data_IF_660805969226
#
_entry.id   IF_660805969226
#
_cell.length_a   1.000
_cell.length_b   1.000
_cell.length_c   1.000
_cell.angle_alpha   90.00
_cell.angle_beta   90.00
_cell.angle_gamma   90.00
#
_symmetry.space_group_name_H-M   'P 1'
#
loop_
_entity.id
_entity.type
_entity.pdbx_description
1 polymer ?
#
# COMPACT_ATOMS: atom_id res chain seq x y z
N UNK A 1 11.24 21.27 9.16
CA UNK A 1 10.30 20.52 9.59
C UNK A 1 9.61 19.55 8.55
N UNK A 2 9.98 18.34 8.63
CA UNK A 2 9.16 17.34 7.32
C UNK A 2 7.63 17.09 7.88
N UNK A 3 7.36 17.28 9.06
CA UNK A 3 6.16 16.73 9.99
C UNK A 3 4.98 18.24 10.06
N UNK A 4 6.03 18.90 10.68
CA UNK A 4 4.69 20.38 10.70
C UNK A 4 4.87 21.36 10.19
N UNK A 5 5.70 21.53 8.72
CA UNK A 5 5.57 22.12 7.85
C UNK A 5 4.40 22.34 7.41
N UNK A 6 3.70 24.01 7.73
CA UNK A 6 2.53 24.08 7.45
C UNK A 6 1.99 24.84 6.05
N UNK A 7 2.30 24.89 4.97
CA UNK A 7 2.26 23.90 3.54
C UNK A 7 1.85 22.95 3.29
N UNK A 8 0.81 22.56 3.23
CA UNK A 8 0.30 21.08 3.28
C UNK A 8 1.25 20.05 2.22
N UNK A 9 1.78 20.67 1.51
CA UNK A 9 3.44 19.71 1.01
C UNK A 9 3.83 18.96 2.22
N UNK A 10 4.30 17.57 1.20
CA UNK A 10 5.29 16.78 1.36
C UNK A 10 3.82 15.51 2.30
N UNK A 11 2.87 15.83 1.81
CA UNK A 11 1.92 14.53 1.86
C UNK A 11 2.37 12.88 1.86
N UNK A 12 3.30 12.56 0.97
CA UNK A 12 3.79 11.41 0.52
C UNK A 12 4.59 11.02 1.47
N UNK A 13 5.67 11.96 2.47
CA UNK A 13 7.18 11.27 2.95
C UNK A 13 5.82 11.52 4.20
N UNK A 14 5.15 12.40 4.94
CA UNK A 14 4.23 11.95 6.21
C UNK A 14 3.45 11.06 6.50
N UNK A 15 2.70 10.58 5.01
CA UNK A 15 1.96 9.48 5.48
C UNK A 15 2.55 7.99 5.37
N UNK A 16 3.77 8.16 4.45
CA UNK A 16 4.49 6.58 4.50
C UNK A 16 4.89 6.37 5.82
N UNK A 17 5.92 7.65 6.50
CA UNK A 17 6.78 7.45 7.76
C UNK A 17 5.27 7.33 8.97
N UNK A 18 4.34 7.76 8.69
CA UNK A 18 2.96 7.03 9.88
C UNK A 18 2.74 6.00 9.74
N UNK A 19 2.75 5.59 8.57
CA UNK A 19 2.56 3.80 7.82
C UNK A 19 3.55 3.13 8.51
N UNK A 20 4.50 3.28 8.07
CA UNK A 20 5.26 2.41 8.71
C UNK A 20 5.60 2.82 10.31
N UNK A 21 5.46 3.75 10.70
CA UNK A 21 5.42 3.37 12.22
C UNK A 21 3.97 2.73 12.29
N UNK A 22 2.77 2.90 11.95
CA UNK A 22 1.71 2.16 12.32
C UNK A 22 1.76 0.57 12.45
N UNK A 23 2.53 0.21 10.94
CA UNK A 23 3.22 -1.39 10.80
C UNK A 23 4.21 -2.28 11.61
N UNK A 24 5.25 -1.47 12.37
CA UNK A 24 6.09 -1.69 13.12
C UNK A 24 5.78 -1.81 14.33
N UNK A 25 4.71 -1.25 14.54
CA UNK A 25 4.03 -1.19 16.08
C UNK A 25 3.23 -2.39 15.94
N UNK A 26 2.27 -2.50 14.67
CA UNK A 26 1.21 -3.98 14.55
C UNK A 26 2.26 -5.37 14.47
N UNK A 27 3.71 -4.85 14.48
CA UNK A 27 4.58 -6.39 14.55
C UNK A 27 4.99 -6.20 15.53
N UNK A 28 5.73 -5.41 16.23
CA UNK A 28 6.47 -5.71 17.47
C UNK A 28 5.72 -5.53 18.14
N UNK A 29 4.48 -5.03 18.78
CA UNK A 29 4.41 -4.53 19.89
C UNK A 29 4.31 -3.35 20.86
N UNK A 30 5.83 -2.53 20.00
CA UNK A 30 6.19 -1.44 20.72
C UNK A 30 5.45 -0.10 20.61
N UNK A 31 4.88 0.34 20.62
CA UNK A 31 4.04 1.88 20.70
C UNK A 31 5.21 2.94 20.47
N UNK A 32 5.26 3.48 19.24
CA UNK A 32 6.19 4.65 19.77
C UNK A 32 5.28 5.97 19.82
N UNK A 33 4.65 5.82 21.40
CA UNK A 33 4.64 6.63 22.59
C UNK A 33 5.75 7.67 22.60
N UNK A 34 6.98 6.92 22.64
CA UNK A 34 8.29 7.70 22.80
C UNK A 34 8.60 8.48 21.39
N UNK A 35 9.58 10.03 21.62
CA UNK A 35 9.40 10.46 20.16
C UNK A 35 10.41 9.40 19.63
N UNK A 36 10.90 9.61 17.89
CA UNK A 36 11.33 8.88 17.21
C UNK A 36 11.82 10.08 16.34
N UNK A 37 13.35 10.14 16.42
CA UNK A 37 14.63 11.22 15.92
C UNK A 37 14.01 11.14 14.07
N UNK A 38 13.79 11.87 13.10
CA UNK A 38 13.86 12.18 12.46
C UNK A 38 15.35 13.11 12.41
N UNK A 39 16.21 12.59 11.65
CA UNK A 39 17.66 12.82 11.84
C UNK A 39 17.89 13.77 10.06
N UNK A 40 18.30 14.96 9.94
CA UNK A 40 18.62 15.07 8.28
C UNK A 40 19.71 15.35 8.86
N UNK A 41 20.57 16.00 9.66
CA UNK A 41 21.95 15.88 9.85
C UNK A 41 22.30 15.84 11.36
N UNK A 42 23.91 16.27 12.14
CA UNK A 42 24.32 16.39 13.59
C UNK A 42 23.35 17.82 13.73
N UNK A 43 23.13 18.93 13.18
CA UNK A 43 22.60 20.08 13.66
C UNK A 43 20.84 19.79 13.56
N UNK A 44 20.30 19.54 12.61
CA UNK A 44 18.97 19.38 12.22
C UNK A 44 18.48 17.95 12.48
N UNK A 45 17.53 17.96 13.38
CA UNK A 45 16.99 16.83 14.41
C UNK A 45 15.56 17.36 13.97
N UNK A 46 14.41 16.42 14.38
CA UNK A 46 13.21 16.21 14.43
C UNK A 46 12.46 15.59 15.29
N UNK A 47 11.78 15.76 16.25
CA UNK A 47 10.98 14.76 17.04
C UNK A 47 9.86 14.38 16.87
N UNK A 48 9.35 13.08 16.93
CA UNK A 48 7.77 13.13 16.83
C UNK A 48 7.53 12.17 17.24
N UNK A 49 6.60 11.70 18.00
CA UNK A 49 5.88 10.86 18.31
C UNK A 49 4.55 10.11 16.95
N UNK A 50 3.81 8.81 17.56
CA UNK A 50 3.02 8.59 16.66
C UNK A 50 1.87 9.45 16.62
N UNK A 51 1.61 9.62 17.73
CA UNK A 51 -0.19 10.59 17.68
C UNK A 51 0.49 11.80 17.14
N UNK A 52 1.50 12.51 17.51
CA UNK A 52 1.88 13.60 16.67
C UNK A 52 1.28 14.02 15.21
N UNK A 53 2.42 12.72 14.77
CA UNK A 53 2.00 12.39 13.25
C UNK A 53 0.78 12.72 12.52
N UNK A 54 -0.27 11.70 13.46
CA UNK A 54 -1.26 11.74 13.06
C UNK A 54 -1.94 13.03 13.50
N UNK A 55 -2.14 13.18 14.49
CA UNK A 55 -2.79 14.61 14.83
C UNK A 55 -2.74 15.46 13.99
N UNK A 56 -1.68 15.73 13.55
CA UNK A 56 -1.12 16.70 11.87
C UNK A 56 -1.91 16.49 10.95
N UNK A 57 -1.22 15.24 10.59
CA UNK A 57 -2.68 14.78 9.41
C UNK A 57 -4.26 15.27 9.54
N UNK A 58 -4.97 14.28 10.47
CA UNK A 58 -6.22 14.67 10.78
C UNK A 58 -6.20 16.88 10.70
N UNK A 59 -5.42 17.40 11.59
CA UNK A 59 -6.28 18.85 11.49
C UNK A 59 -5.99 19.33 10.16
N UNK A 60 -4.70 19.00 9.41
CA UNK A 60 -4.68 19.31 7.99
C UNK A 60 -5.97 18.77 6.95
N UNK A 61 -6.21 17.63 7.20
CA UNK A 61 -7.32 17.36 6.18
C UNK A 61 -8.60 17.69 6.79
N UNK A 62 -8.13 18.14 8.25
CA UNK A 62 -10.03 19.05 8.57
C UNK A 62 -9.56 20.73 7.94
N UNK A 63 -8.72 20.77 7.90
CA UNK A 63 -8.58 22.66 7.61
C UNK A 63 -9.16 22.76 6.48
N UNK A 64 -9.86 24.05 6.40
CA UNK A 64 -10.93 24.42 5.46
C UNK A 64 -10.71 26.17 4.91
N UNK A 65 -8.99 26.40 5.74
CA UNK A 65 -8.59 27.50 5.33
C UNK A 65 -7.09 27.31 5.14
N UNK A 66 -6.26 27.63 4.50
CA UNK A 66 -4.21 28.09 4.57
C UNK A 66 -4.51 29.37 5.12
N UNK A 67 -3.56 29.30 5.97
CA UNK A 67 -2.45 30.34 6.93
C UNK A 67 -2.75 31.84 5.68
N UNK A 68 -3.08 31.48 4.86
CA UNK A 68 -3.51 32.63 3.59
C UNK A 68 -4.66 33.08 3.85
N UNK A 69 -5.78 32.50 4.40
CA UNK A 69 -7.09 32.48 4.49
C UNK A 69 -7.59 31.94 3.07
N UNK A 70 -6.99 31.05 1.95
CA UNK A 70 -7.64 31.05 0.71
C UNK A 70 -8.44 29.45 1.31
N UNK A 71 -9.46 29.40 0.98
CA UNK A 71 -10.71 28.29 1.06
C UNK A 71 -9.73 26.93 0.38
N UNK A 72 -9.77 25.65 1.54
CA UNK A 72 -8.72 24.48 0.88
C UNK A 72 -9.76 23.63 0.18
N UNK A 73 -9.80 22.82 -0.75
CA UNK A 73 -10.17 21.41 -1.10
C UNK A 73 -10.07 20.53 0.15
N UNK A 74 -11.11 19.38 0.24
CA UNK A 74 -10.38 18.03 0.73
C UNK A 74 -8.75 17.53 0.30
N UNK A 75 -8.37 17.09 1.30
CA UNK A 75 -7.06 16.56 1.05
C UNK A 75 -5.79 17.36 1.51
N UNK A 76 -4.52 16.48 1.20
CA UNK A 76 -3.06 17.35 1.41
C UNK A 76 -2.35 17.40 0.48
N UNK A 77 -1.50 18.38 0.12
CA UNK A 77 -1.20 18.66 -0.87
C UNK A 77 0.31 17.76 -1.02
N UNK A 78 0.82 16.86 -1.78
CA UNK A 78 2.27 16.24 -1.87
C UNK A 78 3.39 17.28 -2.24
N UNK A 79 2.91 18.70 -3.17
CA UNK A 79 4.12 19.96 -3.75
C UNK A 79 2.81 20.57 -3.62
N UNK A 80 3.54 22.45 -2.81
CA UNK A 80 2.68 23.20 -2.92
C UNK A 80 1.47 23.42 -4.28
N UNK A 81 0.22 23.35 -3.38
CA UNK A 81 -0.62 23.48 -4.70
C UNK A 81 -1.33 22.14 -5.07
N UNK A 82 -0.54 21.18 -5.10
CA UNK A 82 -0.92 19.82 -5.96
C UNK A 82 -1.30 18.24 -5.29
N UNK A 83 -2.68 18.00 -5.00
CA UNK A 83 -3.11 17.20 -4.25
C UNK A 83 -3.23 16.08 -5.39
N UNK A 84 -2.45 14.90 -4.89
CA UNK A 84 -2.25 13.63 -5.48
C UNK A 84 -3.03 12.24 -4.46
N UNK A 85 -3.49 11.69 -5.75
CA UNK A 85 -4.62 10.56 -4.84
C UNK A 85 -3.51 9.32 -4.50
N UNK A 86 -2.47 9.42 -4.81
CA UNK A 86 -1.80 8.27 -4.73
C UNK A 86 -0.81 8.88 -2.41
N UNK A 87 -0.67 10.14 -2.68
CA UNK A 87 0.06 10.57 -1.43
C UNK A 87 -1.21 10.95 -0.61
N UNK A 88 -2.30 10.97 -0.76
CA UNK A 88 -2.93 11.64 0.19
C UNK A 88 -3.90 9.71 0.38
N UNK A 89 -3.73 9.13 -0.47
CA UNK A 89 -4.48 7.65 0.47
C UNK A 89 -3.01 7.00 1.19
N UNK A 90 -2.01 7.14 1.19
CA UNK A 90 -1.18 6.66 1.86
C UNK A 90 -1.27 6.79 3.27
N UNK A 91 -1.54 8.24 3.46
CA UNK A 91 -2.27 8.84 4.78
C UNK A 91 -3.11 8.40 5.92
N UNK A 92 -4.36 8.30 4.39
CA UNK A 92 -5.21 8.02 4.67
C UNK A 92 -5.42 6.36 5.36
N UNK A 93 -4.71 5.81 4.93
CA UNK A 93 -4.19 4.38 5.03
C UNK A 93 -3.67 4.36 6.80
N UNK A 94 -2.71 5.13 6.92
CA UNK A 94 -2.03 5.10 8.18
C UNK A 94 -2.96 5.55 9.05
N UNK A 95 -3.35 6.36 8.77
CA UNK A 95 -4.32 7.04 9.65
C UNK A 95 -5.44 5.78 10.18
N UNK A 96 -5.69 5.19 9.30
CA UNK A 96 -6.82 3.90 9.50
C UNK A 96 -6.02 2.75 10.38
N UNK A 97 -5.19 2.41 10.58
CA UNK A 97 -4.47 1.18 11.09
C UNK A 97 -4.43 1.88 12.67
N UNK A 98 -3.58 3.39 12.27
CA UNK A 98 -3.43 4.05 13.82
C UNK A 98 -4.53 3.99 14.78
N UNK A 99 -5.96 4.28 14.04
CA UNK A 99 -7.58 4.44 14.83
C UNK A 99 -7.16 3.00 16.04
N UNK A 100 -7.34 1.97 14.87
CA UNK A 100 -7.52 0.66 15.15
C UNK A 100 -6.16 0.59 16.14
N UNK A 101 -4.93 0.84 16.36
CA UNK A 101 -3.91 0.47 17.11
C UNK A 101 -4.07 1.31 18.49
N UNK A 102 -4.47 2.49 18.44
CA UNK A 102 -4.58 3.72 19.68
C UNK A 102 -6.10 3.81 20.02
N UNK A 103 -7.53 3.22 19.22
CA UNK A 103 -8.45 3.58 19.67
C UNK A 103 -9.05 5.05 19.76
N UNK A 104 -8.12 6.23 18.44
CA UNK A 104 -8.43 7.05 18.53
C UNK A 104 -9.55 7.18 16.46
N UNK A 105 -9.66 8.38 16.97
CA UNK A 105 -10.82 8.47 15.23
C UNK A 105 -9.89 9.52 14.04
N UNK A 106 -8.83 9.82 13.95
CA UNK A 106 -8.10 10.71 13.34
C UNK A 106 -8.48 10.10 11.85
N UNK A 107 -8.31 9.41 11.70
CA UNK A 107 -9.24 8.84 10.09
C UNK A 107 -10.34 9.99 9.72
N UNK A 108 -11.36 10.37 10.45
CA UNK A 108 -12.47 11.13 10.23
C UNK A 108 -11.73 12.08 8.98
N UNK A 109 -11.10 12.88 9.10
CA UNK A 109 -10.57 13.92 7.96
C UNK A 109 -10.42 13.27 6.45
N UNK A 110 -10.11 12.10 6.98
CA UNK A 110 -9.62 11.25 5.52
C UNK A 110 -10.92 11.07 4.67
N UNK A 111 -12.38 10.67 5.62
CA UNK A 111 -13.46 10.41 5.11
C UNK A 111 -13.72 11.99 4.09
N UNK A 112 -13.70 12.94 4.38
CA UNK A 112 -13.83 14.27 3.53
C UNK A 112 -13.04 14.35 2.09
N UNK A 113 -11.92 13.81 2.34
CA UNK A 113 -11.35 13.67 1.03
C UNK A 113 -11.99 12.35 0.61
N UNK A 114 -12.37 10.84 0.87
CA UNK A 114 -12.89 9.92 -0.18
C UNK A 114 -14.36 10.36 -0.47
N UNK A 115 -15.00 10.92 0.14
CA UNK A 115 -16.29 11.49 -0.19
C UNK A 115 -15.81 12.89 -1.38
N UNK A 116 -15.33 13.34 -1.27
CA UNK A 116 -15.05 14.78 -2.06
C UNK A 116 -14.60 13.97 -3.28
N UNK A 117 -13.50 13.11 -3.50
CA UNK A 117 -13.44 12.32 -4.59
C UNK A 117 -14.70 11.71 -5.74
N UNK A 118 -15.39 11.01 -4.75
CA UNK A 118 -16.59 10.42 -4.93
C UNK A 118 -17.55 11.10 -6.04
N UNK A 119 -17.53 12.77 -5.83
CA UNK A 119 -18.43 13.23 -6.59
C UNK A 119 -17.59 13.89 -7.81
N UNK A 120 -16.97 13.23 -8.33
CA UNK A 120 -16.48 13.28 -10.05
C UNK A 120 -15.33 14.44 -9.62
N UNK A 121 -14.74 14.62 -8.49
CA UNK A 121 -13.73 15.81 -9.02
C UNK A 121 -12.02 14.79 -8.65
N UNK A 122 -11.79 13.48 -8.68
CA UNK A 122 -10.81 13.05 -8.79
C UNK A 122 -10.48 12.00 -9.90
N UNK A 123 -12.09 11.20 -9.93
CA UNK A 123 -12.30 10.21 -10.69
C UNK A 123 -14.20 10.06 -10.94
N UNK A 124 -14.34 9.61 -12.44
CA UNK A 124 -15.62 9.70 -13.13
C UNK A 124 -16.11 9.02 -14.25
N UNK A 125 -17.01 9.24 -15.08
CA UNK A 125 -17.52 8.89 -16.15
C UNK A 125 -17.49 7.50 -16.23
N UNK A 126 -18.12 6.91 -15.13
CA UNK A 126 -19.01 5.59 -15.53
C UNK A 126 -20.26 5.72 -16.20
N UNK A 127 -20.17 4.78 -16.48
CA UNK A 127 -21.62 4.81 -17.53
C UNK A 127 -23.00 4.50 -16.87
N UNK A 128 -23.28 3.74 -15.61
CA UNK A 128 -24.04 3.31 -14.09
C UNK A 128 -23.51 4.29 -12.78
N UNK A 129 -24.23 4.33 -12.12
CA UNK A 129 -23.85 5.01 -10.96
C UNK A 129 -23.07 4.23 -10.27
N UNK A 130 -23.21 2.82 -10.38
CA UNK A 130 -21.94 1.70 -9.53
C UNK A 130 -21.14 1.08 -10.47
N UNK A 131 -20.90 1.29 -11.73
CA UNK A 131 -19.84 1.25 -12.51
C UNK A 131 -18.76 1.45 -12.35
N UNK A 132 -17.69 0.40 -13.59
CA UNK A 132 -16.39 1.46 -13.19
C UNK A 132 -15.93 2.49 -13.91
N UNK A 133 -14.76 3.26 -13.16
CA UNK A 133 -15.04 4.62 -13.24
C UNK A 133 -13.99 4.61 -14.81
N UNK A 134 -14.45 5.68 -15.87
CA UNK A 134 -13.72 5.67 -17.12
C UNK A 134 -12.37 6.73 -17.12
N UNK A 135 -12.56 7.44 -15.63
CA UNK A 135 -11.45 8.79 -16.09
C UNK A 135 -10.57 8.26 -14.52
N UNK A 136 -9.44 8.93 -13.86
CA UNK A 136 -8.60 9.16 -12.69
C UNK A 136 -7.91 9.89 -13.15
N UNK A 137 -7.54 11.06 -12.29
CA UNK A 137 -7.07 11.99 -11.95
C UNK A 137 -5.28 11.53 -11.63
N UNK A 138 -4.26 12.09 -11.96
CA UNK A 138 -3.04 12.01 -11.87
C UNK A 138 -2.69 13.05 -10.24
N UNK A 139 -3.15 14.10 -10.75
CA UNK A 139 -3.35 15.44 -9.82
C UNK A 139 -4.80 16.25 -9.81
N UNK A 140 -4.92 17.11 -8.67
CA UNK A 140 -5.35 18.59 -8.77
C UNK A 140 -4.82 19.51 -8.59
N UNK A 141 -5.00 20.44 -8.93
CA UNK A 141 -3.84 21.71 -8.89
C UNK A 141 -5.20 22.94 -8.24
N UNK A 142 -4.52 23.02 -7.02
CA UNK A 142 -5.61 24.01 -6.24
C UNK A 142 -5.51 25.38 -6.27
N UNK A 143 -4.93 25.89 -7.07
CA UNK A 143 -4.14 27.10 -7.73
C UNK A 143 -5.10 27.74 -9.21
N UNK A 144 -4.82 26.41 -9.83
CA UNK A 144 -6.02 26.38 -11.03
C UNK A 144 -6.72 24.98 -11.12
N UNK A 145 -8.13 25.01 -10.78
CA UNK A 145 -9.04 24.69 -10.51
C UNK A 145 -8.97 23.61 -11.67
N UNK A 146 -7.89 22.44 -11.63
CA UNK A 146 -7.49 21.56 -13.25
C UNK A 146 -7.24 19.93 -12.61
N UNK A 147 -7.43 18.98 -12.89
CA UNK A 147 -7.28 17.67 -13.20
C UNK A 147 -6.55 17.69 -13.60
N UNK A 148 -5.74 16.81 -13.64
CA UNK A 148 -4.51 16.22 -14.69
C UNK A 148 -5.48 14.90 -15.12
N UNK A 149 -6.48 14.51 -15.90
CA UNK A 149 -7.25 13.42 -16.28
C UNK A 149 -7.44 12.94 -17.70
N UNK A 150 -7.07 14.09 -18.65
CA UNK A 150 -6.91 14.02 -20.34
C UNK A 150 -6.21 12.54 -20.46
N UNK A 151 -7.19 11.86 -21.74
CA UNK A 151 -6.50 10.85 -22.54
C UNK A 151 -5.20 10.23 -22.07
N UNK A 152 -4.23 11.45 -22.46
CA UNK A 152 -2.61 11.12 -22.63
C UNK A 152 -2.42 11.28 -20.82
N UNK A 153 -3.12 11.43 -19.77
CA UNK A 153 -2.71 11.15 -18.72
C UNK A 153 -3.79 9.83 -17.81
N UNK A 154 -3.81 8.88 -18.32
CA UNK A 154 -4.46 8.00 -17.66
C UNK A 154 -3.44 6.41 -17.83
N UNK A 155 -3.03 6.89 -16.39
CA UNK A 155 -1.36 5.86 -16.37
C UNK A 155 -1.80 4.96 -15.46
N UNK A 156 -1.75 3.47 -15.75
CA UNK A 156 -2.35 1.94 -15.11
C UNK A 156 -1.72 1.82 -13.89
N UNK A 157 -0.35 2.50 -12.81
CA UNK A 157 -0.57 2.40 -12.31
C UNK A 157 -0.72 3.51 -11.49
N UNK A 158 -1.51 4.89 -11.88
CA UNK A 158 -1.79 5.78 -11.19
C UNK A 158 -3.50 5.23 -10.34
N UNK A 159 -4.30 4.20 -11.26
CA UNK A 159 -5.05 3.31 -10.83
C UNK A 159 -5.55 2.65 -9.75
N UNK A 160 -4.00 1.77 -10.46
CA UNK A 160 -3.98 0.45 -9.73
C UNK A 160 -3.97 0.63 -8.22
N UNK A 161 -2.54 1.28 -7.87
CA UNK A 161 -1.63 2.23 -6.87
C UNK A 161 -2.87 2.71 -5.63
N UNK A 162 -3.51 3.38 -6.24
CA UNK A 162 -4.91 4.20 -5.90
C UNK A 162 -5.81 3.03 -5.32
N UNK A 163 -6.69 2.16 -6.28
CA UNK A 163 -7.16 1.51 -5.76
C UNK A 163 -6.74 0.26 -5.39
N UNK A 164 -5.54 -0.52 -4.78
CA UNK A 164 -5.05 -0.93 -4.08
C UNK A 164 -5.03 -0.22 -2.87
N UNK A 165 -4.44 0.77 -2.64
CA UNK A 165 -4.46 1.47 -1.41
C UNK A 165 -6.02 2.16 -0.89
N UNK A 166 -7.07 2.26 -1.56
CA UNK A 166 -8.14 2.85 -0.97
C UNK A 166 -9.07 1.50 -0.71
N UNK A 167 -8.52 0.19 -0.68
CA UNK A 167 -9.51 -0.90 -0.30
C UNK A 167 -9.45 -1.00 1.24
N UNK A 168 -8.65 -0.20 1.69
CA UNK A 168 -8.49 -0.62 3.18
C UNK A 168 -9.67 0.51 3.50
N UNK A 169 -10.38 1.13 3.05
CA UNK A 169 -10.99 2.76 3.22
C UNK A 169 -12.24 2.13 2.94
N UNK A 170 -12.50 2.11 1.64
CA UNK A 170 -13.92 2.31 0.59
C UNK A 170 -13.36 1.11 -0.30
N UNK A 171 -13.97 0.31 0.02
CA UNK A 171 -13.67 -1.27 -0.94
C UNK A 171 -14.35 -1.10 -2.02
N UNK A 172 -15.72 -0.28 -1.83
CA UNK A 172 -16.63 0.19 -3.69
C UNK A 172 -15.76 0.93 -4.39
N UNK A 173 -15.39 2.44 -3.66
CA UNK A 173 -13.96 3.11 -4.36
C UNK A 173 -13.00 2.53 -5.05
N UNK A 174 -12.50 1.49 -4.28
CA UNK A 174 -11.41 0.97 -4.78
C UNK A 174 -11.36 -0.27 -6.08
N UNK A 175 -12.72 -1.12 -6.02
CA UNK A 175 -13.21 -1.99 -7.02
C UNK A 175 -13.56 -1.57 -8.06
N UNK A 176 -14.15 -0.25 -7.99
CA UNK A 176 -14.47 0.53 -8.98
C UNK A 176 -13.37 1.25 -10.15
N UNK A 177 -12.63 1.33 -9.27
CA UNK A 177 -11.00 2.05 -9.96
C UNK A 177 -10.03 0.71 -10.34
N UNK A 178 -10.44 -0.37 -9.94
CA UNK A 178 -9.90 -1.49 -10.45
C UNK A 178 -10.40 -2.00 -11.79
N UNK A 179 -11.58 -2.00 -11.52
CA UNK A 179 -12.18 -2.67 -12.89
C UNK A 179 -12.31 -1.27 -14.37
N UNK A 180 -12.09 -0.82 -13.44
CA UNK A 180 -12.34 0.32 -14.70
C UNK A 180 -10.58 0.29 -15.33
N UNK A 181 -9.69 -0.05 -14.40
CA UNK A 181 -7.99 0.08 -14.72
C UNK A 181 -7.62 -1.23 -15.74
N UNK A 182 -8.44 -2.76 -15.41
CA UNK A 182 -8.59 -3.59 -16.03
C UNK A 182 -9.39 -3.94 -17.17
N UNK A 183 -10.08 -3.25 -17.21
CA UNK A 183 -10.68 -2.45 -18.66
C UNK A 183 -10.34 -2.23 -19.89
N UNK A 184 -9.64 -1.01 -18.82
CA UNK A 184 -9.03 -0.54 -20.17
C UNK A 184 -7.49 -0.34 -20.33
N UNK A 185 -6.39 -1.38 -19.56
CA UNK A 185 -5.24 -1.41 -19.52
C UNK A 185 -4.46 -2.55 -19.58
N UNK A 186 -5.72 -3.86 -19.19
CA UNK A 186 -5.07 -5.53 -19.72
C UNK A 186 -5.04 -5.78 -20.88
N UNK A 187 -4.11 -6.18 -21.59
CA UNK A 187 -3.64 -6.89 -22.56
C UNK A 187 -4.11 -8.70 -22.00
N UNK A 188 -4.76 -9.28 -22.95
CA UNK A 188 -4.70 -10.92 -23.08
C UNK A 188 -4.40 -11.31 -24.05
N UNK A 189 -3.49 -11.98 -23.59
CA UNK A 189 -2.35 -13.13 -24.98
C UNK A 189 -3.46 -14.10 -25.11
N UNK A 190 -2.95 -14.58 -26.59
CA UNK A 190 -3.51 -15.64 -26.98
C UNK A 190 -3.63 -16.98 -26.64
N UNK A 191 -2.08 -17.26 -25.59
CA UNK A 191 -2.15 -18.14 -24.57
C UNK A 191 -3.02 -18.36 -23.30
N UNK A 192 -3.56 -17.01 -22.97
CA UNK A 192 -4.48 -16.78 -21.75
C UNK A 192 -3.48 -16.41 -20.51
N UNK A 193 -2.87 -15.95 -20.60
CA UNK A 193 -1.76 -14.65 -19.57
C UNK A 193 -2.27 -13.64 -20.14
N UNK A 194 -1.66 -12.52 -19.13
CA UNK A 194 -2.45 -11.05 -19.21
C UNK A 194 -1.14 -10.34 -18.53
N UNK A 195 -1.53 -9.18 -19.34
CA UNK A 195 -0.09 -7.68 -18.54
C UNK A 195 -0.82 -6.72 -18.84
N UNK A 196 -0.26 -5.44 -18.30
CA UNK A 196 -0.86 -4.15 -18.24
C UNK A 196 -0.13 -3.14 -19.20
N UNK A 197 -0.54 -2.57 -19.70
CA UNK A 197 0.04 -1.99 -20.95
C UNK A 197 -0.08 -0.36 -20.38
N UNK A 198 0.73 0.75 -20.75
CA UNK A 198 0.19 2.22 -20.85
C UNK A 198 -0.16 2.10 -22.45
N UNK A 199 -1.02 3.16 -22.10
CA UNK A 199 -2.22 3.22 -23.41
C UNK A 199 -1.25 4.11 -24.42
N UNK A 200 -1.77 3.57 -25.85
CA UNK A 200 -1.16 3.90 -27.25
C UNK A 200 -0.95 5.58 -27.45
N UNK A 201 -1.46 6.58 -26.34
CA UNK A 201 -1.72 7.75 -26.19
C UNK A 201 0.11 8.57 -25.21
N UNK A 202 0.73 7.13 -24.50
CA UNK A 202 1.67 7.44 -23.92
C UNK A 202 3.09 6.51 -24.21
N UNK A 203 2.64 6.13 -25.86
CA UNK A 203 3.94 5.45 -26.33
C UNK A 203 3.80 4.09 -26.39
N UNK A 204 2.70 3.23 -25.77
CA UNK A 204 2.55 2.14 -25.65
C UNK A 204 3.50 1.20 -24.35
N UNK A 205 3.65 -0.12 -24.51
CA UNK A 205 4.76 -1.00 -23.81
C UNK A 205 4.23 -1.11 -22.38
N UNK A 206 5.19 -1.83 -21.57
CA UNK A 206 4.62 -2.23 -20.48
C UNK A 206 4.57 -1.44 -19.04
N UNK A 207 3.84 -1.15 -18.29
CA UNK A 207 3.43 -0.45 -17.25
C UNK A 207 3.73 -1.54 -15.80
N UNK A 208 5.19 -1.52 -15.36
CA UNK A 208 5.30 -2.65 -14.32
C UNK A 208 5.22 -2.06 -13.43
N UNK A 209 4.85 -0.75 -12.96
CA UNK A 209 4.26 -0.71 -11.20
C UNK A 209 2.80 -0.71 -11.90
N UNK A 210 2.15 -0.46 -12.76
CA UNK A 210 0.71 -0.54 -13.03
C UNK A 210 0.31 -2.88 -12.91
N UNK A 211 1.61 -3.53 -13.65
CA UNK A 211 1.44 -4.67 -13.68
C UNK A 211 1.48 -5.16 -11.95
N UNK A 212 2.37 -4.58 -11.24
CA UNK A 212 2.48 -5.30 -10.06
C UNK A 212 1.46 -5.03 -8.77
N UNK A 213 0.87 -3.76 -9.24
CA UNK A 213 -0.26 -3.01 -8.18
C UNK A 213 -1.59 -3.79 -8.90
N UNK A 214 -1.59 -4.25 -10.44
CA UNK A 214 -2.70 -5.27 -10.77
C UNK A 214 -2.83 -6.90 -10.54
N UNK A 215 -1.68 -7.00 -10.24
CA UNK A 215 -1.47 -8.43 -9.36
C UNK A 215 -2.06 -8.67 -8.34
N UNK A 216 -1.40 -7.74 -6.97
CA UNK A 216 -2.46 -7.63 -5.86
C UNK A 216 -3.51 -7.12 -5.53
N UNK A 217 -3.87 -5.81 -6.36
CA UNK A 217 -5.30 -5.86 -6.39
C UNK A 217 -6.18 -7.38 -6.64
N UNK A 218 -5.91 -7.68 -7.91
CA UNK A 218 -6.41 -9.04 -8.30
C UNK A 218 -6.84 -10.07 -6.89
N UNK A 219 -5.34 -10.36 -6.79
CA UNK A 219 -5.13 -11.54 -5.43
C UNK A 219 -6.16 -10.68 -3.75
N UNK A 220 -5.99 -8.94 -3.57
CA UNK A 220 -6.79 -8.73 -2.71
C UNK A 220 -8.26 -8.82 -2.62
N UNK A 221 -8.62 -8.11 -3.80
CA UNK A 221 -10.26 -7.90 -4.33
C UNK A 221 -10.95 -9.43 -4.54
N UNK A 222 -10.36 -10.89 -4.77
CA UNK A 222 -10.74 -12.13 -5.25
C UNK A 222 -10.77 -12.25 -6.58
N UNK A 223 -10.31 -11.71 -7.11
CA UNK A 223 -10.66 -11.72 -8.88
C UNK A 223 -9.54 -12.52 -9.38
N UNK A 224 -9.56 -14.15 -8.64
CA UNK A 224 -8.47 -14.78 -8.55
C UNK A 224 -8.35 -15.65 -10.43
N UNK A 225 -9.06 -15.39 -11.01
CA UNK A 225 -9.01 -15.57 -12.45
C UNK A 225 -7.93 -14.60 -13.25
N UNK A 226 -8.62 -12.99 -12.99
CA UNK A 226 -7.50 -11.91 -13.53
C UNK A 226 -5.41 -12.39 -13.34
N UNK A 227 -6.07 -12.49 -11.71
CA UNK A 227 -4.83 -12.48 -10.81
C UNK A 227 -4.04 -14.15 -11.76
N UNK A 228 -4.34 -15.12 -12.00
CA UNK A 228 -3.65 -15.90 -12.67
C UNK A 228 -3.54 -16.19 -14.12
N UNK A 229 -3.83 -15.68 -14.56
CA UNK A 229 -3.38 -14.59 -16.05
C UNK A 229 -2.12 -13.61 -15.94
N UNK A 230 -2.23 -13.02 -15.17
CA UNK A 230 -1.40 -11.99 -14.76
C UNK A 230 -0.05 -12.54 -14.11
N UNK A 231 -0.52 -13.77 -13.35
CA UNK A 231 0.80 -14.35 -12.62
C UNK A 231 1.22 -15.27 -13.58
N UNK A 232 1.11 -16.03 -14.43
CA UNK A 232 1.42 -16.65 -15.37
C UNK A 232 2.11 -15.94 -16.23
N UNK A 233 1.58 -14.56 -16.86
CA UNK A 233 2.60 -13.33 -17.62
C UNK A 233 3.94 -13.25 -16.67
N UNK A 234 4.24 -13.09 -15.69
CA UNK A 234 4.90 -12.74 -14.39
C UNK A 234 6.08 -13.67 -14.56
N UNK A 235 5.76 -15.15 -14.39
CA UNK A 235 6.34 -16.29 -14.24
C UNK A 235 7.09 -16.47 -15.73
N UNK A 236 6.55 -15.92 -16.36
CA UNK A 236 7.20 -16.36 -18.29
C UNK A 236 8.02 -15.34 -18.33
N UNK A 237 7.44 -13.85 -18.26
CA UNK A 237 8.37 -12.90 -18.76
C UNK A 237 9.41 -11.75 -17.76
N UNK A 238 9.14 -12.19 -16.20
CA UNK A 238 10.16 -11.17 -15.22
C UNK A 238 10.97 -12.05 -14.47
N UNK A 239 10.92 -13.05 -14.84
CA UNK A 239 12.11 -14.24 -14.48
C UNK A 239 12.31 -14.46 -12.88
N UNK A 240 11.38 -14.83 -12.36
CA UNK A 240 11.22 -15.24 -10.79
C UNK A 240 12.08 -15.78 -10.48
N UNK A 241 12.92 -15.65 -9.28
CA UNK A 241 14.29 -15.58 -8.95
C UNK A 241 14.47 -16.18 -7.48
N UNK A 242 14.97 -17.39 -7.07
CA UNK A 242 15.05 -17.48 -5.55
C UNK A 242 16.47 -17.41 -5.21
N UNK A 243 17.21 -16.63 -4.18
CA UNK A 243 18.37 -16.78 -4.24
C UNK A 243 18.61 -15.96 -3.24
N UNK A 244 19.66 -17.30 -1.95
CA UNK A 244 20.05 -16.74 -0.74
C UNK A 244 18.57 -16.96 0.36
N UNK A 245 17.84 -16.99 -0.02
CA UNK A 245 16.20 -17.13 1.03
C UNK A 245 15.26 -16.26 0.55
N UNK A 246 15.96 -15.23 -0.42
CA UNK A 246 14.84 -14.47 -1.07
C UNK A 246 14.21 -14.69 -2.18
N UNK A 247 13.08 -14.79 -2.65
CA UNK A 247 12.23 -14.43 -3.88
C UNK A 247 11.93 -12.67 -4.18
N UNK A 248 12.14 -12.48 -5.40
CA UNK A 248 11.61 -11.66 -6.34
C UNK A 248 11.93 -12.08 -7.93
N UNK A 249 10.97 -11.13 -8.46
CA UNK A 249 11.35 -10.74 -9.85
C UNK A 249 11.99 -9.83 -10.36
N UNK A 250 12.91 -10.11 -11.85
CA UNK A 250 14.05 -9.13 -12.04
C UNK A 250 13.57 -8.28 -13.13
N UNK A 251 12.20 -8.31 -13.69
CA UNK A 251 11.47 -7.66 -14.63
C UNK A 251 12.18 -7.14 -15.21
N UNK A 252 13.50 -8.00 -16.20
CA UNK A 252 14.26 -7.68 -16.86
C UNK A 252 14.74 -6.49 -16.88
N UNK A 253 15.50 -6.04 -15.57
CA UNK A 253 16.31 -4.99 -15.03
C UNK A 253 17.67 -5.43 -14.33
N UNK A 254 18.81 -4.86 -15.29
CA UNK A 254 20.07 -5.38 -15.10
C UNK A 254 20.90 -5.04 -14.48
N UNK A 255 20.25 -5.09 -12.84
CA UNK A 255 20.82 -4.32 -11.94
C UNK A 255 21.66 -4.63 -10.96
N UNK A 256 22.74 -4.78 -9.91
CA UNK A 256 22.91 -5.44 -9.10
C UNK A 256 21.99 -5.95 -8.45
N UNK A 257 20.88 -5.47 -7.78
CA UNK A 257 20.29 -5.91 -6.59
C UNK A 257 18.72 -5.60 -7.29
N UNK A 258 18.39 -6.45 -8.74
CA UNK A 258 16.87 -5.91 -9.47
C UNK A 258 15.80 -6.61 -8.77
N UNK A 259 15.43 -5.77 -7.74
CA UNK A 259 14.54 -6.14 -6.32
C UNK A 259 13.46 -5.01 -6.71
N UNK A 260 13.52 -4.05 -7.85
CA UNK A 260 13.02 -3.26 -7.75
C UNK A 260 11.72 -2.34 -7.70
N UNK A 261 10.89 -1.29 -7.38
CA UNK A 261 9.49 -0.82 -7.27
C UNK A 261 8.85 -1.71 -7.69
N UNK A 262 8.83 -2.42 -8.86
CA UNK A 262 7.08 -3.31 -9.18
C UNK A 262 7.64 -4.87 -8.22
N UNK A 263 8.49 -4.87 -7.39
CA UNK A 263 8.62 -6.26 -6.72
C UNK A 263 7.46 -5.72 -5.23
N UNK A 264 7.80 -4.56 -4.85
CA UNK A 264 7.03 -3.43 -3.85
C UNK A 264 5.65 -4.16 -3.81
N UNK A 265 5.25 -3.84 -5.04
CA UNK A 265 4.07 -3.33 -5.54
C UNK A 265 3.26 -4.89 -5.80
N UNK A 266 3.97 -6.48 -6.25
CA UNK A 266 3.76 -7.39 -6.05
C UNK A 266 3.67 -8.25 -4.71
N UNK A 267 4.34 -7.61 -3.82
CA UNK A 267 4.75 -7.82 -2.18
C UNK A 267 3.42 -8.95 -1.85
N UNK A 268 1.65 -8.50 -1.41
CA UNK A 268 0.90 -8.90 -0.86
C UNK A 268 0.41 -9.92 -1.79
N UNK A 269 0.97 -10.11 -3.08
CA UNK A 269 0.36 -11.45 -4.07
C UNK A 269 1.44 -12.46 -3.80
N UNK A 270 2.78 -11.96 -3.34
CA UNK A 270 3.42 -13.45 -3.18
C UNK A 270 3.78 -13.53 -1.77
N UNK A 271 4.00 -12.66 -0.74
CA UNK A 271 3.63 -12.69 0.38
C UNK A 271 2.66 -13.10 1.21
N UNK A 272 1.47 -12.57 1.01
CA UNK A 272 -0.10 -12.56 1.33
C UNK A 272 -1.31 -13.75 1.09
N UNK A 273 -1.98 -13.95 1.91
CA UNK A 273 -3.01 -14.56 1.44
C UNK A 273 -3.90 -13.75 0.76
N UNK A 274 -5.30 -13.91 0.05
CA UNK A 274 -6.12 -13.07 -0.55
C UNK A 274 -6.94 -12.25 0.83
N UNK A 275 -6.84 -10.95 0.69
CA UNK A 275 -7.50 -10.27 1.28
C UNK A 275 -6.79 -9.96 2.61
N UNK A 276 -5.51 -10.16 2.52
CA UNK A 276 -4.51 -9.96 3.51
C UNK A 276 -4.44 -8.91 4.09
N UNK A 277 -4.16 -7.65 3.48
CA UNK A 277 -3.96 -6.00 3.25
C UNK A 277 -4.76 -5.69 4.21
N UNK A 278 -6.25 -5.91 3.25
CA UNK A 278 -7.40 -5.66 4.01
C UNK A 278 -7.80 -5.85 5.52
N UNK A 279 -7.83 -7.50 5.51
CA UNK A 279 -7.47 -7.67 6.95
C UNK A 279 -6.92 -7.11 7.95
N UNK A 280 -5.62 -7.21 7.17
CA UNK A 280 -4.22 -6.09 8.55
C UNK A 280 -5.21 -5.05 8.63
N UNK A 281 -5.69 -3.98 7.78
CA UNK A 281 -6.10 -2.79 8.29
C UNK A 281 -7.67 -2.61 8.91
N UNK A 282 -8.25 -3.37 8.82
CA UNK A 282 -9.60 -3.37 9.05
C UNK A 282 -9.68 -4.44 10.77
N UNK A 283 -9.17 -5.44 10.69
CA UNK A 283 -9.06 -5.98 11.75
C UNK A 283 -7.68 -6.69 12.32
N UNK A 284 -6.88 -5.75 13.00
CA UNK A 284 -5.29 -5.93 13.30
C UNK A 284 -5.70 -7.37 13.94
N UNK A 285 -4.73 -8.21 14.66
CA UNK A 285 -4.66 -9.24 15.36
C UNK A 285 -3.45 -8.25 16.75
N UNK A 286 -4.37 -7.94 16.95
CA UNK A 286 -3.69 -6.93 17.92
C UNK A 286 -3.67 -8.21 19.52
N UNK A 287 -4.26 -8.95 19.87
CA UNK A 287 -4.66 -9.61 20.82
C UNK A 287 -3.15 -10.77 21.17
N UNK A 288 -2.82 -11.17 19.63
CA UNK A 288 -1.48 -11.53 19.60
C UNK A 288 -0.07 -11.23 20.57
N UNK A 289 -0.63 -10.08 21.08
CA UNK A 289 0.95 -9.57 21.94
C UNK A 289 0.66 -10.19 23.56
N UNK A 290 -0.65 -10.64 24.13
CA UNK A 290 -0.94 -11.52 24.65
C UNK A 290 -1.22 -12.42 25.15
N UNK A 291 -0.28 -13.32 23.79
CA UNK A 291 -0.97 -15.26 23.45
C UNK A 291 0.44 -15.41 23.48
N UNK A 292 0.90 -16.16 23.80
CA UNK A 292 1.89 -17.28 23.59
C UNK A 292 2.65 -17.15 21.88
N UNK A 293 3.54 -16.45 22.16
CA UNK A 293 4.47 -17.03 20.69
C UNK A 293 6.10 -17.76 20.78
N UNK A 294 6.05 -17.80 19.37
CA UNK A 294 7.30 -18.79 18.90
C UNK A 294 8.73 -17.68 19.37
N UNK A 295 9.57 -17.90 19.80
CA UNK A 295 10.74 -17.29 19.89
C UNK A 295 12.13 -17.64 19.44
N UNK A 296 13.29 -16.78 19.31
CA UNK A 296 14.78 -17.92 19.22
C UNK A 296 14.40 -18.94 18.18
N UNK A 297 13.88 -18.79 16.92
CA UNK A 297 13.93 -19.47 15.84
C UNK A 297 15.28 -19.25 15.23
N UNK A 298 15.86 -20.49 15.10
CA UNK A 298 17.03 -20.38 14.24
C UNK A 298 17.09 -20.58 12.72
N UNK A 299 16.71 -19.13 12.22
CA UNK A 299 16.61 -18.59 10.74
C UNK A 299 17.88 -18.27 10.45
N UNK A 300 18.16 -18.66 9.21
CA UNK A 300 17.17 -19.12 8.09
C UNK A 300 17.58 -20.81 7.83
N UNK A 301 17.62 -21.72 8.88
CA UNK A 301 17.49 -23.05 9.66
C UNK A 301 16.42 -23.80 9.85
N UNK A 302 15.98 -22.76 10.11
CA UNK A 302 14.08 -22.82 10.26
C UNK A 302 13.28 -22.45 10.13
N UNK A 303 12.46 -22.78 8.80
CA UNK A 303 11.26 -21.96 8.24
C UNK A 303 9.86 -22.24 9.61
N UNK A 304 9.24 -21.15 9.67
CA UNK A 304 8.01 -21.20 10.26
C UNK A 304 6.99 -21.09 9.50
N UNK A 305 5.91 -22.03 9.30
CA UNK A 305 5.14 -22.12 8.37
C UNK A 305 3.56 -21.73 9.18
N UNK A 306 3.57 -21.80 10.30
CA UNK A 306 2.84 -21.49 11.37
C UNK A 306 2.85 -21.12 12.64
N UNK A 307 2.61 -20.43 12.89
CA UNK A 307 2.66 -20.10 14.76
C UNK A 307 1.49 -18.82 15.10
N UNK A 308 0.48 -19.63 15.79
CA UNK A 308 -1.06 -19.07 15.91
C UNK A 308 -1.38 -19.49 16.79
N UNK A 309 -2.18 -19.14 18.02
CA UNK A 309 -2.56 -19.05 19.00
C UNK A 309 -3.80 -19.69 18.79
N UNK A 310 -4.60 -20.87 19.41
CA UNK A 310 -5.94 -21.17 19.62
C UNK A 310 -6.39 -21.02 20.79
N UNK A 311 -7.47 -20.54 20.90
CA UNK A 311 -8.09 -19.92 22.16
C UNK A 311 -8.93 -21.24 22.42
N UNK A 312 -9.23 -22.06 20.96
CA UNK A 312 -10.03 -22.86 21.60
C UNK A 312 -9.76 -24.17 22.20
N UNK A 313 -8.05 -24.67 22.37
CA UNK A 313 -7.75 -25.90 22.40
C UNK A 313 -6.58 -25.29 23.74
N UNK A 314 -6.52 -23.81 23.67
CA UNK A 314 -5.69 -22.81 24.14
C UNK A 314 -4.34 -23.77 24.28
N UNK A 315 -3.89 -23.60 23.33
CA UNK A 315 -2.40 -23.75 22.69
C UNK A 315 -1.67 -23.09 21.84
N UNK A 316 -0.66 -22.80 21.20
CA UNK A 316 0.07 -22.08 20.54
C UNK A 316 0.74 -23.52 19.23
N UNK A 317 -0.32 -23.33 18.14
CA UNK A 317 -0.02 -24.18 16.80
C UNK A 317 0.85 -23.55 16.26
N UNK A 318 2.31 -24.81 15.83
CA UNK A 318 3.04 -24.62 15.51
C UNK A 318 3.23 -25.64 14.32
N UNK A 319 3.59 -24.96 13.29
CA UNK A 319 3.89 -25.80 11.96
C UNK A 319 5.51 -25.35 11.57
N UNK A 320 6.61 -26.06 11.36
CA UNK A 320 7.81 -25.59 10.94
C UNK A 320 8.57 -26.87 10.31
N UNK A 321 9.25 -26.23 9.03
CA UNK A 321 10.00 -26.97 8.20
C UNK A 321 11.54 -26.99 8.33
N UNK A 322 12.37 -27.45 7.43
CA UNK A 322 13.83 -27.43 7.06
C UNK A 322 13.91 -25.71 6.84
N UNK A 323 14.61 -25.36 6.79
CA UNK A 323 15.44 -24.11 6.29
C UNK A 323 15.79 -24.01 4.45
N UNK A 324 15.68 -22.51 3.66
CA UNK A 324 15.91 -22.50 2.48
C UNK A 324 17.18 -23.44 2.18
N UNK A 325 18.51 -23.78 2.97
CA UNK A 325 19.43 -24.00 2.14
C UNK A 325 20.17 -25.34 2.24
N UNK A 326 19.51 -26.24 2.92
CA UNK A 326 20.14 -27.45 3.23
C UNK A 326 21.17 -27.71 3.43
N UNK A 327 21.90 -27.03 3.52
CA UNK A 327 23.36 -27.28 3.85
C UNK A 327 23.60 -28.06 5.39
N UNK A 328 22.62 -27.86 6.35
CA UNK A 328 22.56 -28.19 7.90
C UNK A 328 21.80 -29.55 7.95
N UNK A 329 21.46 -30.11 7.13
CA UNK A 329 20.86 -31.81 7.20
C UNK A 329 21.55 -32.46 8.30
N UNK A 330 20.87 -32.62 9.42
CA UNK A 330 21.58 -33.34 10.39
C UNK A 330 21.87 -32.91 11.46
N UNK A 331 22.14 -31.39 11.34
CA UNK A 331 22.56 -30.41 12.71
C UNK A 331 21.15 -29.84 13.47
N UNK A 332 21.52 -29.90 14.98
CA UNK A 332 20.75 -29.79 15.57
C UNK A 332 20.71 -28.55 15.52
N UNK A 333 19.33 -28.17 15.76
CA UNK A 333 18.64 -26.58 15.83
C UNK A 333 17.63 -26.29 17.43
N UNK A 334 17.45 -25.29 17.60
CA UNK A 334 16.70 -24.49 18.55
C UNK A 334 15.47 -23.43 17.90
N UNK A 335 14.49 -23.58 18.83
CA UNK A 335 13.36 -22.78 19.00
C UNK A 335 12.72 -22.70 20.43
N UNK A 336 11.97 -21.65 20.87
CA UNK A 336 11.33 -21.80 22.52
C UNK A 336 9.82 -21.38 22.10
#
# INVERSE_FOLDING_TARGET
DPIWGNGGSYMMGKGYFLNMLAHYELISGKQFDNPVEFVYDDEIRFSYTHDEIAQVLYDQFMAEVDDGGTTLTPGIDCEVGKVFPWCVSVGGMAMHLTDKLHGTNTRTGYYRWLDWIKQENMVGGAETPDGPYNWATIYYDRDIPYNMNGPQHQIPGNWLCCAYQYSMSDLKLATRLYEGAINKFMITEPDGSAHINLPPELGGGEDLVGFGAAVSCAWEFGDYDTHARLQRWANDHYQPTRKDGEFYYKFGIDEQWPRGWPNDWMLMSVAGGPGSWQKMHNDPDIKKFHQPTLVGVNYPDVAVRQAKYDESIGALVLSITAGSDGKLAGEKTTFR
#
